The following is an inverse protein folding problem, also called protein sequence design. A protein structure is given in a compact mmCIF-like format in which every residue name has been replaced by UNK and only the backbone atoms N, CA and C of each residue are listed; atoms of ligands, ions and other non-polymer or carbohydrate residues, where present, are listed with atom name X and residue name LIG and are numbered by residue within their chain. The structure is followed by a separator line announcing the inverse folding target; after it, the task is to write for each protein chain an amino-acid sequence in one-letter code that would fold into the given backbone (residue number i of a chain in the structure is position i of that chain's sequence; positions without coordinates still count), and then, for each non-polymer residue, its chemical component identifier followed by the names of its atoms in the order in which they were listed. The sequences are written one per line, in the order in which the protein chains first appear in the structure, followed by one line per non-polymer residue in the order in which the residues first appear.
data_IF_493878379768
#
_entry.id   IF_493878379768
#
_cell.length_a   1.000
_cell.length_b   1.000
_cell.length_c   1.000
_cell.angle_alpha   90.00
_cell.angle_beta   90.00
_cell.angle_gamma   90.00
#
_symmetry.space_group_name_H-M   'P 1'
#
loop_
_entity.id
_entity.type
_entity.pdbx_description
1 polymer ?
#
# COMPACT_ATOMS: atom_id res chain seq x y z
N UNK A 1 -30.19 -1.67 -5.00
CA UNK A 1 -29.05 -0.80 -5.89
C UNK A 1 -28.16 -2.44 -6.12
N UNK A 2 -27.83 -2.60 -7.28
CA UNK A 2 -26.72 -3.08 -6.90
C UNK A 2 -25.17 -3.62 -7.25
N UNK A 3 -24.26 -4.16 -6.21
CA UNK A 3 -23.15 -3.82 -5.89
C UNK A 3 -22.19 -4.56 -6.55
N UNK A 4 -20.82 -4.35 -6.91
CA UNK A 4 -20.24 -4.98 -7.87
C UNK A 4 -19.17 -5.54 -7.08
N UNK A 5 -18.61 -6.92 -7.52
CA UNK A 5 -17.04 -7.51 -6.90
C UNK A 5 -16.02 -7.04 -8.25
N UNK A 6 -15.09 -6.15 -7.28
CA UNK A 6 -14.05 -5.55 -8.60
C UNK A 6 -12.57 -6.55 -8.31
N UNK A 7 -12.26 -6.98 -9.29
CA UNK A 7 -11.07 -8.19 -9.62
C UNK A 7 -9.84 -7.18 -9.40
N UNK A 8 -9.78 -6.50 -9.78
CA UNK A 8 -8.40 -5.63 -9.86
C UNK A 8 -8.78 -4.03 -9.08
N UNK A 9 -8.44 -3.49 -8.24
CA UNK A 9 -8.64 -1.92 -8.09
C UNK A 9 -7.41 -1.57 -7.54
N UNK A 10 -6.72 -0.31 -8.26
CA UNK A 10 -5.73 0.35 -7.82
C UNK A 10 -6.25 1.44 -7.46
N UNK A 11 -5.62 2.12 -6.31
CA UNK A 11 -6.07 3.49 -5.16
C UNK A 11 -4.26 3.98 -5.60
N UNK A 12 -4.46 5.23 -5.94
CA UNK A 12 -2.97 6.39 -5.67
C UNK A 12 -2.89 7.09 -4.38
N UNK A 13 -2.93 6.70 -3.50
CA UNK A 13 -3.04 7.26 -1.97
C UNK A 13 -2.53 8.84 -1.97
N UNK A 14 -1.37 8.73 -2.82
CA UNK A 14 -0.53 10.41 -2.79
C UNK A 14 0.30 10.53 -3.96
N UNK A 15 0.43 11.64 -4.88
CA UNK A 15 1.32 11.59 -5.83
C UNK A 15 2.74 12.50 -5.15
N UNK A 16 2.69 12.64 -3.53
CA UNK A 16 3.95 13.16 -3.10
C UNK A 16 4.98 12.16 -3.03
N UNK A 17 6.80 11.72 -3.14
CA UNK A 17 7.44 11.46 -3.04
C UNK A 17 8.86 12.12 -2.69
N UNK A 18 9.02 11.35 -1.86
CA UNK A 18 10.30 11.53 -1.09
C UNK A 18 12.09 11.51 -1.79
N UNK A 19 12.14 10.83 -3.22
CA UNK A 19 12.94 10.37 -3.86
C UNK A 19 12.09 10.82 -4.96
N UNK A 20 13.38 11.42 -5.93
CA UNK A 20 13.35 12.05 -7.25
C UNK A 20 14.24 10.82 -8.44
N UNK A 21 13.19 10.16 -8.72
CA UNK A 21 13.29 8.83 -9.96
C UNK A 21 13.36 9.12 -10.86
N UNK A 22 14.32 9.27 -11.71
CA UNK A 22 14.19 9.21 -13.24
C UNK A 22 13.39 8.28 -14.23
N UNK A 23 13.29 7.38 -13.96
CA UNK A 23 11.92 6.10 -14.61
C UNK A 23 10.69 6.11 -13.66
N UNK A 24 10.57 7.04 -12.81
CA UNK A 24 9.09 7.11 -12.73
C UNK A 24 7.98 7.49 -13.69
N UNK A 25 7.16 6.57 -13.69
CA UNK A 25 5.75 6.58 -14.64
C UNK A 25 4.73 7.52 -14.49
N UNK A 26 4.93 8.39 -13.11
CA UNK A 26 4.12 9.12 -12.98
C UNK A 26 4.58 10.62 -12.94
N UNK A 27 5.61 10.96 -13.78
CA UNK A 27 6.42 12.43 -13.78
C UNK A 27 6.78 12.45 -12.50
N UNK A 28 6.74 14.03 -12.01
CA UNK A 28 7.33 14.77 -11.19
C UNK A 28 6.05 14.68 -9.97
N UNK A 29 6.75 14.24 -8.58
CA UNK A 29 6.02 14.45 -7.58
C UNK A 29 5.82 15.42 -7.22
N UNK A 30 4.42 15.80 -7.16
CA UNK A 30 3.57 16.93 -6.44
C UNK A 30 2.70 16.43 -5.45
N UNK A 31 2.20 17.54 -4.33
CA UNK A 31 2.27 17.05 -3.14
C UNK A 31 0.23 17.11 -3.30
N UNK A 32 0.08 16.07 -3.94
CA UNK A 32 -1.72 15.96 -3.79
C UNK A 32 -1.93 14.00 -3.09
N UNK A 33 -3.04 14.48 -2.29
CA UNK A 33 -3.18 13.50 -1.42
C UNK A 33 -4.69 12.89 -1.91
N UNK A 34 -4.97 11.93 -1.57
CA UNK A 34 -6.29 11.88 -2.30
C UNK A 34 -7.33 11.78 -1.27
N UNK A 35 -8.27 12.12 -1.25
CA UNK A 35 -9.58 12.91 -0.26
C UNK A 35 -10.57 11.56 0.12
N UNK A 36 -10.78 11.70 1.47
CA UNK A 36 -11.40 10.64 1.98
C UNK A 36 -12.77 10.38 1.34
N UNK A 37 -13.57 11.52 1.25
CA UNK A 37 -14.70 11.26 0.34
C UNK A 37 -14.70 10.64 -0.61
N UNK A 38 -13.71 10.38 -1.26
CA UNK A 38 -13.15 9.90 -2.87
C UNK A 38 -12.96 8.56 -2.66
N UNK A 39 -12.18 8.35 -1.84
CA UNK A 39 -12.03 6.76 -0.69
C UNK A 39 -13.72 6.03 -0.41
N UNK A 40 -14.30 6.88 0.27
CA UNK A 40 -15.56 6.52 0.85
C UNK A 40 -16.57 6.40 -0.85
N UNK A 41 -16.55 7.41 -1.55
CA UNK A 41 -17.80 6.60 -2.87
C UNK A 41 -17.13 5.76 -3.81
N UNK A 42 -15.99 6.00 -3.61
CA UNK A 42 -15.79 4.50 -5.02
C UNK A 42 -16.25 2.86 -4.55
N UNK A 43 -16.10 3.14 -3.00
CA UNK A 43 -16.84 1.90 -2.04
C UNK A 43 -17.86 1.46 -1.49
N UNK A 44 -18.73 2.62 -2.20
CA UNK A 44 -19.73 2.74 -2.00
C UNK A 44 -20.68 1.48 -2.20
N UNK A 45 -20.39 0.82 -3.49
CA UNK A 45 -21.10 -0.09 -4.24
C UNK A 45 -20.37 -1.46 -4.23
N UNK A 46 -19.59 -1.37 -4.12
CA UNK A 46 -18.54 -2.49 -3.77
C UNK A 46 -19.07 -3.71 -2.86
N UNK A 47 -18.76 -4.74 -2.97
CA UNK A 47 -19.03 -5.88 -2.37
C UNK A 47 -17.81 -6.59 -1.96
N UNK A 48 -17.11 -6.70 -2.98
CA UNK A 48 -15.85 -7.44 -2.37
C UNK A 48 -14.68 -6.85 -3.88
N UNK A 49 -13.68 -7.02 -2.92
CA UNK A 49 -12.33 -7.01 -3.82
C UNK A 49 -11.50 -8.19 -3.88
N UNK A 50 -10.85 -8.93 -5.03
CA UNK A 50 -9.89 -9.74 -4.89
C UNK A 50 -8.79 -9.36 -4.29
N UNK A 51 -8.41 -7.79 -5.32
CA UNK A 51 -7.00 -7.24 -5.15
C UNK A 51 -6.42 -6.41 -4.98
N UNK A 52 -6.49 -4.97 -4.20
CA UNK A 52 -6.35 -3.66 -4.16
C UNK A 52 -4.61 -3.47 -4.09
N UNK A 53 -4.16 -2.74 -4.84
CA UNK A 53 -2.95 -1.99 -5.10
C UNK A 53 -2.93 -0.64 -4.32
N UNK A 54 -2.25 -0.65 -3.22
CA UNK A 54 -2.19 0.60 -2.77
C UNK A 54 -0.62 1.18 -3.09
N UNK A 55 -0.89 2.30 -3.68
CA UNK A 55 -0.22 2.83 -5.03
C UNK A 55 0.17 4.59 -4.13
N UNK A 56 1.45 4.97 -5.46
CA UNK A 56 1.52 6.70 -4.95
C UNK A 56 2.36 6.89 -5.88
N UNK A 57 2.96 8.30 -5.47
CA UNK A 57 4.40 8.24 -5.36
C UNK A 57 4.82 7.50 -4.41
N UNK A 58 5.35 7.83 -3.19
CA UNK A 58 5.49 6.78 -2.40
C UNK A 58 4.44 6.41 -1.16
N UNK A 59 3.55 5.68 -1.08
CA UNK A 59 2.44 5.41 0.08
C UNK A 59 2.43 5.79 1.64
N UNK A 60 4.15 5.44 1.86
CA UNK A 60 4.25 5.83 3.59
C UNK A 60 4.53 6.59 3.67
N UNK A 61 3.67 7.86 2.55
CA UNK A 61 4.06 9.24 2.82
C UNK A 61 2.23 9.71 3.36
N UNK A 62 1.13 9.14 3.52
CA UNK A 62 -0.09 9.13 3.66
C UNK A 62 -0.66 7.73 4.03
N UNK A 63 -0.29 7.33 5.28
CA UNK A 63 -0.75 6.55 6.33
C UNK A 63 -2.02 6.84 6.40
N UNK A 64 -2.17 7.91 6.61
CA UNK A 64 -4.21 8.32 6.83
C UNK A 64 -5.00 7.73 5.87
N UNK A 65 -5.00 8.03 4.61
CA UNK A 65 -5.57 7.31 3.68
C UNK A 65 -5.31 6.21 3.84
N UNK A 66 -4.66 4.89 4.13
CA UNK A 66 -4.18 3.87 4.07
C UNK A 66 -5.43 3.31 5.59
N UNK A 67 -5.51 4.11 6.38
CA UNK A 67 -5.98 3.22 7.45
C UNK A 67 -7.50 3.92 7.20
N UNK A 68 -7.69 5.15 6.71
CA UNK A 68 -9.42 5.69 5.94
C UNK A 68 -9.95 4.37 5.32
N UNK A 69 -8.73 3.98 4.50
CA UNK A 69 -9.47 2.82 3.30
C UNK A 69 -9.90 1.25 4.08
N UNK A 70 -8.97 1.09 4.54
CA UNK A 70 -9.44 0.25 5.94
C UNK A 70 -10.66 0.20 6.60
N UNK A 71 -10.56 1.63 7.26
CA UNK A 71 -12.20 1.66 8.12
C UNK A 71 -13.02 1.74 7.29
N UNK A 72 -13.22 1.84 6.30
CA UNK A 72 -14.54 2.07 5.44
C UNK A 72 -14.52 0.39 4.82
N UNK A 73 -13.63 -0.21 4.15
CA UNK A 73 -13.87 -1.76 4.06
C UNK A 73 -14.41 -2.25 5.53
N UNK A 74 -13.79 -2.14 6.36
CA UNK A 74 -14.30 -3.04 7.80
C UNK A 74 -15.56 -2.39 7.85
N UNK A 75 -15.94 -1.22 7.83
CA UNK A 75 -17.53 -0.58 8.36
C UNK A 75 -18.71 -1.58 7.69
N UNK A 76 -18.76 -1.48 5.77
CA UNK A 76 -19.15 -1.79 5.06
C UNK A 76 -19.03 -3.29 4.73
N UNK A 77 -17.99 -3.91 5.50
CA UNK A 77 -18.15 -5.29 5.57
C UNK A 77 -17.71 -5.88 4.31
N UNK A 78 -16.85 -5.17 3.46
CA UNK A 78 -16.18 -5.81 2.15
C UNK A 78 -15.42 -6.29 2.49
N UNK A 79 -15.11 -7.60 2.32
CA UNK A 79 -13.77 -8.63 1.62
C UNK A 79 -12.99 -8.10 0.89
N UNK A 80 -11.93 -8.12 0.96
CA UNK A 80 -10.71 -8.13 0.02
C UNK A 80 -9.35 -9.39 0.38
N UNK A 81 -9.42 -10.18 -1.02
CA UNK A 81 -8.68 -11.28 -0.84
C UNK A 81 -6.96 -11.08 -0.57
N UNK A 82 -6.76 -9.76 -1.11
CA UNK A 82 -4.70 -9.23 -0.98
C UNK A 82 -5.14 -7.95 -1.24
N UNK A 83 -3.71 -7.13 -0.13
CA UNK A 83 -3.66 -6.15 -0.42
C UNK A 83 -2.15 -6.31 -1.56
N UNK A 84 -1.63 -5.17 -2.20
CA UNK A 84 -0.07 -5.12 -2.73
C UNK A 84 0.62 -3.61 -2.28
N UNK A 85 1.31 -3.46 -1.58
CA UNK A 85 2.07 -2.39 -1.79
C UNK A 85 3.98 -2.13 -2.09
N UNK A 86 3.64 -1.28 -2.56
CA UNK A 86 5.12 -1.16 -3.20
C UNK A 86 5.63 0.35 -2.46
N UNK A 87 6.43 0.00 -1.97
CA UNK A 87 7.53 1.16 -1.34
C UNK A 87 9.04 1.18 -1.92
N UNK A 88 9.36 2.79 -2.03
CA UNK A 88 10.89 2.76 -2.49
C UNK A 88 11.76 2.98 -1.31
N UNK A 89 11.64 2.46 -0.03
CA UNK A 89 12.50 2.13 1.10
C UNK A 89 13.01 3.35 1.75
N UNK A 90 12.31 4.51 1.88
CA UNK A 90 12.68 5.76 2.25
C UNK A 90 12.28 5.40 3.53
N UNK A 91 12.60 5.93 4.57
CA UNK A 91 12.95 5.90 5.93
C UNK A 91 11.16 6.46 6.50
N UNK A 92 9.72 7.12 5.69
CA UNK A 92 8.72 6.74 6.10
C UNK A 92 8.30 5.58 5.78
N UNK A 93 9.10 4.58 4.99
CA UNK A 93 8.29 2.82 5.41
C UNK A 93 8.80 2.60 6.60
N UNK A 94 9.61 2.93 7.45
CA UNK A 94 9.77 2.20 8.98
C UNK A 94 9.19 2.90 9.75
N UNK A 95 8.32 3.77 9.83
CA UNK A 95 7.51 4.53 10.56
C UNK A 95 6.85 3.13 11.18
N UNK A 96 6.79 4.22 12.68
CA UNK A 96 5.46 2.50 13.66
C UNK A 96 4.26 2.85 12.68
N UNK A 97 3.50 4.40 12.49
CA UNK A 97 2.56 4.59 11.39
C UNK A 97 2.15 3.33 10.34
N UNK A 98 3.47 3.45 9.29
CA UNK A 98 3.28 2.56 8.66
C UNK A 98 3.16 0.90 8.60
N UNK A 99 4.17 0.62 9.47
CA UNK A 99 4.25 -0.80 9.57
C UNK A 99 2.91 -1.44 10.71
N UNK A 100 2.20 -0.63 11.71
CA UNK A 100 1.37 -0.93 12.64
C UNK A 100 -0.05 -1.38 10.77
N UNK A 101 0.11 0.19 10.23
CA UNK A 101 -1.13 0.01 9.18
C UNK A 101 -1.25 -1.19 8.18
N UNK A 102 0.52 -1.43 8.04
CA UNK A 102 0.23 -2.75 6.93
C UNK A 102 0.41 -3.79 7.55
N UNK A 103 0.33 -4.24 8.54
CA UNK A 103 0.19 -5.08 9.53
C UNK A 103 -1.70 -5.32 10.05
N UNK A 104 -2.35 -4.46 10.26
CA UNK A 104 -3.49 -4.14 9.97
C UNK A 104 -4.48 -4.75 8.89
N UNK A 105 -3.66 -4.07 7.56
CA UNK A 105 -4.08 -4.43 6.39
C UNK A 105 -3.77 -5.97 5.96
N UNK A 106 -2.61 -6.94 6.67
CA UNK A 106 -2.41 -7.75 6.52
C UNK A 106 -3.29 -9.01 7.50
N UNK A 107 -3.59 -8.73 8.21
CA UNK A 107 -4.74 -9.42 8.82
C UNK A 107 -5.80 -9.35 7.90
N UNK A 108 -6.42 -8.01 7.65
CA UNK A 108 -7.95 -8.21 7.22
C UNK A 108 -8.00 -9.23 5.51
N UNK A 109 -6.76 -8.70 5.07
CA UNK A 109 -6.77 -9.48 4.29
C UNK A 109 -6.98 -10.88 4.13
N UNK A 110 -8.32 -12.02 3.42
CA UNK A 110 -7.86 -13.23 3.42
C UNK A 110 -6.91 -14.41 3.14
N UNK A 111 -5.92 -13.88 1.99
CA UNK A 111 -4.77 -14.58 1.89
C UNK A 111 -4.12 -14.36 2.83
N UNK A 112 -3.29 -15.37 2.62
CA UNK A 112 -2.04 -14.92 3.74
C UNK A 112 -0.51 -15.70 2.89
N UNK A 113 0.16 -15.49 3.78
CA UNK A 113 1.68 -15.78 2.81
C UNK A 113 1.83 -17.26 2.84
N UNK A 114 1.80 -18.05 4.38
CA UNK A 114 1.83 -19.15 4.32
C UNK A 114 0.74 -19.91 2.98
N UNK A 115 0.18 -19.51 2.58
CA UNK A 115 -1.23 -20.12 1.52
C UNK A 115 -0.85 -20.32 -0.15
N UNK A 116 -0.03 -18.80 -0.19
CA UNK A 116 0.40 -18.66 -1.74
C UNK A 116 1.22 -18.16 -1.63
N UNK A 117 2.04 -17.50 -0.76
CA UNK A 117 3.75 -17.66 -1.06
C UNK A 117 3.99 -15.84 -1.78
N UNK A 118 3.24 -14.70 -1.65
CA UNK A 118 2.72 -14.08 -2.04
C UNK A 118 3.13 -12.84 -0.87
N UNK A 119 3.91 -12.19 -1.40
CA UNK A 119 4.20 -10.67 -0.04
C UNK A 119 3.27 -9.77 -0.58
N UNK A 120 2.58 -9.36 0.92
CA UNK A 120 1.73 -8.25 0.81
C UNK A 120 2.41 -6.65 0.53
N UNK A 121 3.66 -6.71 1.11
CA UNK A 121 4.56 -5.54 0.37
C UNK A 121 5.79 -5.63 0.34
N UNK A 122 6.36 -4.64 -0.76
CA UNK A 122 7.56 -5.20 -1.44
C UNK A 122 8.11 -3.98 -1.60
N UNK A 123 9.71 -4.03 -0.97
CA UNK A 123 10.53 -2.70 -1.47
C UNK A 123 11.27 -2.93 -3.02
N UNK A 124 11.36 -1.60 -4.02
CA UNK A 124 11.07 -1.39 -5.16
C UNK A 124 12.89 -1.87 -5.29
N UNK A 125 13.43 -2.45 -6.31
CA UNK A 125 14.81 -2.71 -6.12
C UNK A 125 15.03 -1.71 -6.87
N UNK A 126 15.47 -0.92 -6.84
CA UNK A 126 15.80 0.48 -7.19
C UNK A 126 17.79 1.48 -6.75
N UNK A 127 18.41 1.21 -7.66
CA UNK A 127 19.52 1.52 -7.71
C UNK A 127 19.56 3.18 -7.16
N UNK A 128 18.73 3.85 -6.94
CA UNK A 128 18.58 5.60 -7.33
C UNK A 128 18.55 5.44 -5.49
N UNK A 129 18.39 4.94 -5.05
CA UNK A 129 18.02 4.70 -3.71
C UNK A 129 19.42 4.72 -2.50
N UNK A 130 19.50 5.46 -1.71
CA UNK A 130 20.32 5.66 -0.70
C UNK A 130 20.77 4.18 0.33
N UNK A 131 22.17 3.12 -0.25
CA UNK A 131 22.54 2.04 0.22
C UNK A 131 22.11 2.04 1.76
N UNK A 132 22.52 3.20 2.32
CA UNK A 132 22.80 2.94 4.21
C UNK A 132 20.92 3.12 4.40
N UNK A 133 20.22 3.74 3.79
CA UNK A 133 18.73 3.96 4.29
C UNK A 133 18.23 2.70 4.14
N UNK A 134 18.46 1.89 2.52
CA UNK A 134 18.07 1.00 2.03
C UNK A 134 18.34 -0.12 2.85
N UNK A 135 19.40 -0.79 3.68
CA UNK A 135 19.90 -1.35 4.65
C UNK A 135 18.82 -1.24 5.57
N UNK A 136 18.75 0.21 6.71
CA UNK A 136 18.47 0.15 7.77
C UNK A 136 16.80 -0.70 7.66
N UNK A 137 15.88 0.09 6.38
CA UNK A 137 14.49 -0.40 5.92
C UNK A 137 14.26 -1.82 6.08
N UNK A 138 15.36 -2.57 4.79
CA UNK A 138 15.25 -4.29 4.95
C UNK A 138 15.34 -4.78 6.31
N UNK A 139 16.60 -4.12 6.87
CA UNK A 139 16.67 -4.90 8.17
C UNK A 139 15.22 -4.75 8.99
N UNK A 140 14.47 -3.69 8.88
CA UNK A 140 13.56 -3.23 9.85
C UNK A 140 12.65 -4.29 9.61
N UNK A 141 12.37 -4.09 8.08
CA UNK A 141 11.01 -4.72 7.12
C UNK A 141 11.22 -6.06 7.28
N UNK A 142 12.19 -6.53 7.64
CA UNK A 142 12.71 -8.19 7.38
C UNK A 142 11.89 -8.65 8.61
N UNK A 143 11.19 -8.21 9.88
CA UNK A 143 10.65 -9.27 10.54
C UNK A 143 9.13 -9.37 10.28
N UNK A 144 8.68 -8.62 9.51
CA UNK A 144 7.06 -8.46 8.63
C UNK A 144 7.34 -10.33 7.62
N UNK A 145 6.65 -10.94 8.20
CA UNK A 145 6.62 -12.14 7.34
C UNK A 145 5.43 -11.82 5.75
N UNK A 146 5.31 -10.55 5.61
CA UNK A 146 4.46 -10.50 4.23
C UNK A 146 5.59 -9.37 3.61
N UNK A 147 6.82 -9.44 4.15
CA UNK A 147 7.64 -8.45 3.35
C UNK A 147 7.98 -9.37 2.51
N UNK A 148 8.59 -8.99 1.48
CA UNK A 148 10.04 -8.89 -0.03
C UNK A 148 10.51 -7.84 -0.69
N UNK A 149 11.74 -8.55 -1.26
CA UNK A 149 12.23 -7.97 -2.22
C UNK A 149 10.86 -7.89 -3.52
N UNK A 150 11.09 -6.69 -4.46
CA UNK A 150 10.71 -6.78 -5.99
C UNK A 150 11.51 -7.31 -6.82
N UNK A 151 11.39 -8.51 -7.07
CA UNK A 151 12.09 -9.47 -8.10
C UNK A 151 12.14 -8.83 -9.65
#
# INVERSE_FOLDING_TARGET
MDSIYIRNFSIEVTRRCNMACSHCMRGNAIALDISHAYIRNILSRVRGVHNINITGGEPSLNVKAMRYLLSCLKRRGIPVDRFYIVTNGSLSSISSDFIETCCALYDYQTEKVEDTGRNMLELSDDRFHNSAEREKVITCLSGLSFFGMRG
#
